data_IF_732172906164
#
_entry.id   IF_732172906164
#
_cell.length_a   1.000
_cell.length_b   1.000
_cell.length_c   1.000
_cell.angle_alpha   90.00
_cell.angle_beta   90.00
_cell.angle_gamma   90.00
#
_symmetry.space_group_name_H-M   'P 1'
#
loop_
_entity.id
_entity.type
_entity.pdbx_description
1 polymer ?
#
# COMPACT_ATOMS: atom_id res chain seq x y z
N UNK A 1 -4.89 15.64 4.66
CA UNK A 1 -4.35 14.11 4.05
C UNK A 1 -5.83 13.55 3.19
N UNK A 2 -5.35 13.15 2.51
CA UNK A 2 -6.08 12.37 1.32
C UNK A 2 -6.02 10.41 0.91
N UNK A 3 -6.79 9.61 0.82
CA UNK A 3 -6.86 8.28 0.54
C UNK A 3 -7.14 8.96 -1.14
N UNK A 4 -5.89 8.77 -2.00
CA UNK A 4 -5.94 8.34 -3.72
C UNK A 4 -5.93 7.07 -4.28
N UNK A 5 -6.62 6.71 -4.88
CA UNK A 5 -6.77 5.25 -5.62
C UNK A 5 -6.44 5.95 -6.90
N UNK A 6 -5.35 4.72 -7.43
CA UNK A 6 -4.65 4.92 -8.65
C UNK A 6 -5.18 4.08 -9.36
N UNK A 7 -6.32 3.44 -10.35
CA UNK A 7 -6.05 2.20 -11.42
C UNK A 7 -5.37 2.31 -12.55
N UNK A 8 -4.20 1.24 -12.76
CA UNK A 8 -3.54 1.78 -13.87
C UNK A 8 -3.78 0.23 -14.58
N UNK A 9 -3.80 0.47 -16.12
CA UNK A 9 -3.77 -0.46 -16.99
C UNK A 9 -2.81 -0.93 -17.30
N UNK A 10 -1.38 -0.76 -16.97
CA UNK A 10 -0.28 -1.30 -16.86
C UNK A 10 0.99 -1.38 -16.19
N UNK A 11 1.11 -2.70 -14.76
CA UNK A 11 1.78 -2.41 -14.06
C UNK A 11 2.94 -2.14 -13.89
N UNK A 12 3.39 -1.49 -15.21
CA UNK A 12 5.12 -1.40 -14.89
C UNK A 12 4.68 0.09 -15.00
N UNK A 13 3.46 1.07 -15.39
CA UNK A 13 3.17 2.22 -15.53
C UNK A 13 2.85 2.93 -14.13
N UNK A 14 2.03 1.60 -12.77
CA UNK A 14 2.29 1.62 -11.61
C UNK A 14 3.38 1.99 -10.87
N UNK A 15 4.07 1.39 -11.14
CA UNK A 15 5.57 0.96 -10.38
C UNK A 15 6.08 2.21 -10.92
N UNK A 16 6.46 2.73 -11.95
CA UNK A 16 7.33 3.78 -12.51
C UNK A 16 6.35 5.17 -11.70
N UNK A 17 4.57 4.96 -11.86
CA UNK A 17 4.61 6.01 -11.43
C UNK A 17 4.53 6.34 -9.49
N UNK A 18 5.14 5.20 -8.96
CA UNK A 18 5.43 5.14 -7.00
C UNK A 18 6.60 5.27 -7.48
N UNK A 19 7.60 5.53 -8.25
CA UNK A 19 9.26 5.25 -8.41
C UNK A 19 9.57 6.85 -8.50
N UNK A 20 8.32 7.72 -9.44
CA UNK A 20 8.67 9.06 -9.61
C UNK A 20 7.80 9.75 -7.96
N UNK A 21 7.01 9.30 -7.21
CA UNK A 21 6.43 10.20 -6.24
C UNK A 21 7.27 9.98 -5.18
N UNK A 22 7.65 8.57 -4.77
CA UNK A 22 9.20 8.47 -4.09
C UNK A 22 10.24 9.20 -4.46
N UNK A 23 10.94 9.54 -5.16
CA UNK A 23 11.74 10.00 -5.87
C UNK A 23 12.68 9.25 -5.82
N UNK A 24 12.57 7.83 -6.50
CA UNK A 24 13.75 6.43 -6.78
C UNK A 24 13.97 7.11 -8.01
N UNK A 25 13.20 7.64 -8.67
CA UNK A 25 13.86 8.37 -10.03
C UNK A 25 13.86 9.75 -10.68
N UNK A 26 14.41 10.58 -11.14
CA UNK A 26 14.30 12.16 -11.76
C UNK A 26 12.66 12.25 -12.05
N UNK A 27 11.83 13.22 -11.42
CA UNK A 27 10.39 13.43 -12.00
C UNK A 27 10.30 14.99 -11.44
N UNK A 28 9.10 15.86 -12.02
CA UNK A 28 8.51 16.92 -11.44
C UNK A 28 7.73 17.24 -10.35
N UNK A 29 7.46 16.02 -9.23
CA UNK A 29 7.05 15.77 -8.82
C UNK A 29 7.12 17.01 -7.50
N UNK A 30 5.77 17.34 -7.11
CA UNK A 30 6.08 18.56 -5.89
C UNK A 30 5.54 18.18 -4.95
N UNK A 31 5.76 18.54 -3.43
CA UNK A 31 5.00 18.25 -2.07
C UNK A 31 5.11 19.55 -1.60
N UNK A 32 3.76 20.04 -1.29
CA UNK A 32 3.24 21.38 -0.57
C UNK A 32 3.74 22.33 -1.58
N UNK A 33 4.10 21.89 -3.18
CA UNK A 33 4.33 23.19 -3.98
C UNK A 33 5.97 23.24 -4.37
N UNK A 34 6.52 22.54 -3.61
CA UNK A 34 8.09 22.08 -3.40
C UNK A 34 8.30 21.39 -4.16
N UNK A 35 9.32 21.10 -5.24
CA UNK A 35 9.64 20.18 -6.11
C UNK A 35 10.45 19.42 -5.38
N UNK A 36 10.36 18.03 -5.23
CA UNK A 36 10.87 17.02 -4.48
C UNK A 36 12.30 16.85 -4.84
N UNK A 37 12.58 17.15 -5.93
CA UNK A 37 14.65 17.18 -6.65
C UNK A 37 15.22 18.44 -5.76
N UNK A 38 14.55 19.62 -5.00
CA UNK A 38 15.03 20.46 -4.07
C UNK A 38 15.33 20.04 -3.11
N UNK A 39 14.01 18.91 -2.42
CA UNK A 39 14.44 18.41 -1.10
C UNK A 39 15.65 17.58 -0.35
N UNK A 40 15.84 18.08 0.65
CA UNK A 40 17.15 16.62 0.68
C UNK A 40 16.54 15.51 0.53
N UNK A 41 17.34 14.34 -0.03
CA UNK A 41 17.03 12.88 -0.25
C UNK A 41 16.56 12.13 1.59
N UNK A 42 17.32 12.33 2.32
CA UNK A 42 17.28 12.01 3.80
C UNK A 42 15.61 12.55 4.02
N UNK A 43 15.36 13.75 4.46
CA UNK A 43 14.25 14.59 4.16
C UNK A 43 12.81 13.67 3.69
N UNK A 44 13.22 13.07 2.26
CA UNK A 44 12.20 12.83 1.32
C UNK A 44 11.86 11.13 2.05
N UNK A 45 13.11 10.29 2.50
CA UNK A 45 12.83 9.19 2.65
C UNK A 45 12.50 9.08 4.13
N UNK A 46 12.60 10.03 4.77
CA UNK A 46 11.84 9.75 6.36
C UNK A 46 10.53 10.65 6.23
N UNK A 47 9.93 11.48 6.05
CA UNK A 47 8.49 11.52 5.16
C UNK A 47 8.14 10.90 3.90
N UNK A 48 8.18 10.45 3.08
CA UNK A 48 7.35 9.28 2.21
C UNK A 48 8.28 8.37 1.69
N UNK A 49 7.14 7.04 2.13
CA UNK A 49 7.16 5.39 1.83
C UNK A 49 6.78 5.30 0.74
N UNK A 50 7.14 4.30 -0.16
CA UNK A 50 6.70 3.67 -0.98
C UNK A 50 7.11 2.41 -0.61
N UNK A 51 5.88 1.42 -0.77
CA UNK A 51 5.32 -0.04 -0.05
C UNK A 51 4.79 -1.22 -1.59
N UNK A 52 5.47 -1.52 -2.12
CA UNK A 52 5.46 -2.56 -3.17
C UNK A 52 5.55 -3.79 -2.54
N UNK A 53 4.37 -4.47 -3.17
CA UNK A 53 3.91 -6.13 -2.98
C UNK A 53 5.30 -6.91 -2.96
N UNK A 54 6.12 -6.75 -3.16
CA UNK A 54 7.47 -7.92 -3.86
C UNK A 54 8.36 -6.93 -2.52
N UNK A 55 8.48 -5.90 -1.61
CA UNK A 55 9.29 -5.34 -0.57
C UNK A 55 9.60 -6.19 0.42
N UNK A 56 11.78 -6.41 0.77
CA UNK A 56 12.02 -7.41 1.72
C UNK A 56 11.71 -6.97 2.90
N UNK A 57 10.77 -8.82 3.36
CA UNK A 57 11.24 -8.86 5.16
C UNK A 57 12.62 -8.81 5.37
N UNK A 58 13.08 -8.09 6.27
CA UNK A 58 14.48 -8.37 6.19
C UNK A 58 14.48 -9.50 7.69
N UNK A 59 15.96 -10.28 7.48
CA UNK A 59 15.78 -11.71 8.83
C UNK A 59 15.90 -10.74 10.00
N UNK A 60 14.99 -11.27 10.61
CA UNK A 60 15.40 -10.81 12.41
C UNK A 60 14.10 -11.25 12.94
N UNK A 61 14.18 -10.69 14.75
CA UNK A 61 13.00 -11.03 14.86
C UNK A 61 11.35 -10.30 14.05
N UNK A 62 10.62 -10.52 14.48
CA UNK A 62 8.87 -9.74 13.90
C UNK A 62 9.05 -8.58 14.78
N UNK A 63 8.99 -8.21 15.64
CA UNK A 63 9.34 -7.20 16.20
C UNK A 63 10.04 -6.04 15.30
N UNK A 64 11.46 -6.76 15.43
CA UNK A 64 12.34 -6.13 14.86
C UNK A 64 12.08 -5.64 13.30
N UNK A 65 11.62 -6.41 12.83
CA UNK A 65 11.29 -6.42 11.25
C UNK A 65 9.78 -4.88 11.27
N UNK A 66 8.67 -4.77 12.08
CA UNK A 66 7.66 -4.25 12.21
C UNK A 66 7.88 -2.92 12.72
N UNK A 67 8.47 -3.17 14.12
CA UNK A 67 8.69 -1.87 14.53
C UNK A 67 10.16 -0.70 14.06
N UNK A 68 10.51 -1.16 12.92
CA UNK A 68 11.66 -0.36 12.73
C UNK A 68 13.07 0.53 12.77
N UNK A 69 12.83 -0.15 14.20
CA UNK A 69 14.15 0.37 15.15
C UNK A 69 13.20 0.77 16.53
N UNK A 70 12.11 0.64 16.86
CA UNK A 70 11.38 1.71 17.65
C UNK A 70 10.67 0.86 18.64
N UNK A 71 10.59 0.29 19.71
CA UNK A 71 9.90 -0.13 20.61
C UNK A 71 8.74 0.48 20.89
N UNK A 72 7.36 -0.10 20.39
CA UNK A 72 6.38 0.55 20.23
C UNK A 72 5.72 -0.57 19.91
N UNK A 73 5.30 -1.41 20.99
CA UNK A 73 4.33 -2.53 20.87
C UNK A 73 2.94 -2.12 20.13
N UNK A 74 2.51 -1.12 21.06
CA UNK A 74 1.18 -0.39 20.93
C UNK A 74 0.86 -0.05 19.23
N UNK A 75 1.87 0.56 18.31
CA UNK A 75 2.11 1.28 17.15
C UNK A 75 1.91 -0.33 16.40
N UNK A 76 2.75 -0.95 16.70
CA UNK A 76 2.91 -2.51 15.92
C UNK A 76 1.63 -2.84 15.93
N UNK A 77 0.95 -3.19 17.11
CA UNK A 77 -0.19 -3.51 16.87
C UNK A 77 -1.13 -3.01 16.43
N UNK A 78 -1.03 -1.57 16.29
CA UNK A 78 -2.35 -0.76 15.59
C UNK A 78 -2.06 -1.25 14.43
N UNK A 79 -1.19 -0.93 13.69
CA UNK A 79 -0.23 -1.57 12.43
C UNK A 79 -1.00 -3.38 11.57
N UNK A 80 -0.36 -3.86 12.46
CA UNK A 80 -1.22 -5.44 12.31
C UNK A 80 -2.53 -5.04 12.34
N UNK A 81 -3.21 -4.83 13.61
CA UNK A 81 -5.09 -4.84 13.11
C UNK A 81 -5.35 -4.11 12.11
N UNK A 82 -4.68 -3.06 11.17
CA UNK A 82 -5.17 -2.61 9.88
C UNK A 82 -4.20 -3.54 9.45
N UNK A 83 -3.56 -4.03 8.91
CA UNK A 83 -3.73 -5.15 8.15
C UNK A 83 -4.15 -6.73 8.15
N UNK A 84 -4.84 -6.62 9.27
CA UNK A 84 -5.57 -7.92 9.23
C UNK A 84 -4.22 -8.57 9.34
N UNK A 85 -3.56 -8.57 10.07
CA UNK A 85 -2.18 -9.58 10.34
C UNK A 85 -2.26 -10.14 11.90
N UNK A 86 -2.62 -10.07 12.64
CA UNK A 86 -2.65 -9.87 14.19
C UNK A 86 -2.85 -12.26 14.40
N UNK A 87 -3.56 -12.72 13.49
CA UNK A 87 -4.04 -14.05 12.89
C UNK A 87 -2.19 -14.73 12.66
N UNK A 88 -1.84 -13.78 12.11
CA UNK A 88 -0.08 -14.30 11.54
C UNK A 88 0.70 -14.57 13.06
N UNK A 89 0.36 -13.20 14.00
CA UNK A 89 1.05 -13.19 14.85
C UNK A 89 0.77 -14.19 16.05
N UNK A 90 -0.35 -14.27 15.93
CA UNK A 90 -0.81 -15.45 17.35
C UNK A 90 -0.44 -16.89 16.44
N UNK A 91 -0.14 -16.94 15.63
CA UNK A 91 0.20 -18.47 15.07
C UNK A 91 1.78 -18.81 15.13
N UNK A 92 2.59 -17.84 15.69
CA UNK A 92 4.00 -18.01 15.58
C UNK A 92 3.91 -18.53 17.31
N UNK A 93 5.03 -19.28 17.16
CA UNK A 93 5.79 -19.76 18.27
C UNK A 93 5.95 -19.22 19.06
N UNK A 94 6.72 -17.84 19.12
CA UNK A 94 6.99 -16.71 20.21
C UNK A 94 6.62 -15.32 19.75
N UNK A 95 5.53 -15.37 18.55
CA UNK A 95 4.45 -14.23 18.77
C UNK A 95 5.54 -13.44 17.76
N UNK A 96 5.68 -11.76 18.35
CA UNK A 96 6.71 -11.04 17.64
C UNK A 96 7.85 -11.04 17.69
N UNK A 97 8.41 -12.01 18.72
CA UNK A 97 9.87 -12.67 19.14
C UNK A 97 10.10 -13.54 17.78
N UNK A 98 9.20 -13.99 17.37
CA UNK A 98 9.63 -15.19 16.72
C UNK A 98 10.65 -14.87 15.02
N UNK A 99 11.93 -15.56 14.99
CA UNK A 99 12.50 -14.88 14.21
C UNK A 99 12.22 -15.59 12.91
N UNK A 100 12.20 -14.53 11.68
CA UNK A 100 12.09 -14.25 10.61
C UNK A 100 13.13 -14.51 9.59
N UNK A 101 13.14 -15.66 8.72
CA UNK A 101 14.29 -15.28 7.80
C UNK A 101 14.11 -14.20 6.54
N UNK A 102 14.95 -13.99 5.59
CA UNK A 102 14.80 -12.86 4.84
C UNK A 102 13.73 -13.00 4.23
N UNK A 103 13.28 -14.39 3.20
CA UNK A 103 12.70 -14.99 2.40
C UNK A 103 11.40 -15.24 3.05
N UNK A 104 11.02 -15.30 4.30
CA UNK A 104 9.69 -15.64 5.19
C UNK A 104 9.13 -17.00 4.93
N UNK A 105 9.73 -17.45 4.36
CA UNK A 105 9.65 -18.82 3.42
C UNK A 105 8.29 -19.71 3.90
N UNK A 106 8.00 -19.85 5.77
CA UNK A 106 7.49 -20.54 6.74
C UNK A 106 5.61 -19.87 6.36
N UNK A 107 5.74 -18.53 5.92
CA UNK A 107 4.46 -18.06 5.70
C UNK A 107 4.26 -17.67 4.13
N UNK A 108 2.63 -17.78 4.17
CA UNK A 108 1.85 -17.76 3.10
C UNK A 108 1.75 -16.43 2.24
N UNK A 109 1.86 -16.91 0.99
CA UNK A 109 2.17 -15.30 -0.35
C UNK A 109 1.22 -14.17 0.90
N UNK A 110 -0.09 -14.70 1.15
CA UNK A 110 -1.39 -13.67 1.63
C UNK A 110 -0.54 -12.65 3.03
N UNK A 111 0.18 -13.88 4.14
CA UNK A 111 0.82 -13.58 5.39
C UNK A 111 1.88 -12.92 5.25
N UNK A 112 2.58 -12.94 4.34
CA UNK A 112 3.57 -12.24 3.86
C UNK A 112 3.83 -10.70 3.51
N UNK A 113 2.34 -10.35 2.69
CA UNK A 113 1.46 -9.09 1.92
C UNK A 113 1.51 -8.37 3.23
N UNK A 114 0.49 -9.30 4.28
CA UNK A 114 -0.01 -8.59 5.55
C UNK A 114 1.09 -7.94 6.34
N UNK A 115 2.33 -8.63 6.28
CA UNK A 115 2.52 -8.04 7.64
C UNK A 115 3.70 -7.25 6.37
N UNK A 116 4.01 -7.55 5.54
CA UNK A 116 4.82 -6.23 4.70
C UNK A 116 3.56 -4.98 4.85
N UNK A 117 2.47 -4.85 4.61
CA UNK A 117 1.47 -4.00 4.88
C UNK A 117 1.65 -3.15 5.99
N UNK A 118 1.82 -4.16 7.35
CA UNK A 118 1.95 -3.75 8.78
C UNK A 118 2.88 -2.94 9.24
N UNK A 119 4.39 -3.21 8.29
CA UNK A 119 5.17 -2.88 8.59
C UNK A 119 5.81 -1.29 7.99
N UNK A 120 4.87 -1.11 6.94
CA UNK A 120 4.89 -0.12 5.79
C UNK A 120 3.75 1.29 7.05
N UNK A 121 2.66 0.45 7.45
CA UNK A 121 1.93 1.44 8.17
C UNK A 121 2.44 1.82 9.84
N UNK A 122 3.29 1.20 10.32
CA UNK A 122 4.32 1.08 11.55
C UNK A 122 4.94 2.03 11.80
N UNK A 123 5.45 2.62 9.92
CA UNK A 123 6.71 3.08 10.35
C UNK A 123 6.21 4.94 10.18
N UNK A 124 4.84 4.84 10.04
CA UNK A 124 4.01 6.13 9.99
C UNK A 124 3.80 7.41 9.64
N UNK A 125 4.48 7.13 8.35
CA UNK A 125 5.31 8.03 7.59
C UNK A 125 3.88 9.16 6.92
N UNK A 126 4.29 10.10 6.21
CA UNK A 126 3.29 11.65 6.52
C UNK A 126 2.77 11.20 5.05
N UNK A 127 3.58 10.78 4.07
CA UNK A 127 3.05 10.19 2.75
C UNK A 127 3.36 8.96 2.61
N UNK A 128 2.32 8.00 2.69
CA UNK A 128 2.01 6.37 1.86
C UNK A 128 1.64 6.07 0.58
N UNK A 129 2.40 5.77 0.04
CA UNK A 129 2.54 4.77 -1.72
C UNK A 129 2.05 3.84 -1.24
N UNK A 130 0.95 2.75 -1.73
CA UNK A 130 1.35 1.89 -1.41
C UNK A 130 0.89 0.99 -3.00
N UNK A 131 1.39 -0.28 -4.00
CA UNK A 131 1.43 -0.81 -5.23
C UNK A 131 0.78 -2.35 -4.56
N UNK A 132 -0.32 -2.33 -5.25
CA UNK A 132 -1.08 -3.73 -4.96
C UNK A 132 -0.27 -4.29 -3.66
N UNK A 133 -1.48 -3.50 -2.45
CA UNK A 133 -1.13 -4.27 -1.34
C UNK A 133 -1.81 -4.90 -0.70
N UNK A 134 -2.52 -5.66 -1.60
CA UNK A 134 -3.70 -6.80 -1.15
C UNK A 134 -3.51 -7.89 -2.04
N UNK A 135 -2.88 -8.40 -3.11
CA UNK A 135 -2.77 -8.49 -4.49
C UNK A 135 -2.66 -10.15 -4.23
N UNK A 136 -2.26 -10.35 -2.62
CA UNK A 136 -2.21 -11.92 -2.60
C UNK A 136 -3.37 -12.22 -1.16
N UNK A 137 -4.09 -11.42 -1.26
CA UNK A 137 -4.93 -11.68 -0.03
C UNK A 137 -6.22 -11.67 -0.38
N UNK A 138 -7.46 -12.48 0.42
CA UNK A 138 -8.43 -13.03 -0.13
C UNK A 138 -9.72 -11.95 -0.24
N UNK A 139 -10.85 -11.60 -0.70
CA UNK A 139 -11.76 -10.60 -0.56
C UNK A 139 -12.28 -10.10 0.67
N UNK A 140 -12.29 -10.95 1.50
CA UNK A 140 -12.98 -10.52 2.95
C UNK A 140 -12.18 -9.86 3.30
N UNK A 141 -11.05 -10.81 3.58
CA UNK A 141 -9.54 -9.86 4.56
C UNK A 141 -9.01 -8.78 4.03
N UNK A 142 -8.97 -8.31 1.94
CA UNK A 142 -8.79 -7.39 1.89
C UNK A 142 -10.35 -6.32 2.12
N UNK A 143 -11.50 -6.72 1.69
CA UNK A 143 -12.49 -5.99 2.52
C UNK A 143 -12.45 -5.01 4.08
N UNK A 144 -11.83 -5.76 4.71
CA UNK A 144 -11.33 -5.58 6.22
C UNK A 144 -10.03 -4.45 6.06
N UNK A 145 -8.79 -4.85 5.49
CA UNK A 145 -8.14 -3.85 5.36
C UNK A 145 -8.45 -2.68 4.75
N UNK A 146 -9.16 -2.53 3.17
CA UNK A 146 -9.49 -1.45 2.55
C UNK A 146 -10.22 -0.18 3.81
N UNK A 147 -11.46 -1.08 4.57
CA UNK A 147 -11.95 -0.08 5.73
C UNK A 147 -10.71 0.44 6.74
N UNK A 148 -10.44 -0.68 7.37
CA UNK A 148 -9.30 -0.01 8.14
C UNK A 148 -8.21 0.77 8.00
N UNK A 149 -8.11 0.94 6.90
CA UNK A 149 -6.99 1.67 6.21
C UNK A 149 -7.21 2.86 6.20
N UNK A 150 -8.29 2.97 5.69
CA UNK A 150 -8.74 4.59 5.48
C UNK A 150 -8.90 5.22 6.98
N UNK A 151 -9.39 4.49 7.31
CA UNK A 151 -9.33 4.56 9.11
C UNK A 151 -7.90 5.39 9.78
N UNK A 152 -7.74 4.46 9.57
CA UNK A 152 -6.04 4.24 10.26
C UNK A 152 -5.03 5.73 9.34
N UNK A 153 -5.58 6.08 8.42
CA UNK A 153 -4.82 7.15 7.91
C UNK A 153 -5.50 8.16 7.45
N UNK A 154 -6.38 8.43 8.02
CA UNK A 154 -7.00 9.97 8.69
C UNK A 154 -6.54 11.04 8.26
N UNK A 155 -6.77 11.95 7.86
CA UNK A 155 -5.72 13.26 7.86
C UNK A 155 -3.91 12.72 7.43
N UNK A 156 -3.59 11.75 6.77
CA UNK A 156 -2.26 11.55 6.80
C UNK A 156 -2.66 11.35 4.72
N UNK A 157 -1.56 11.65 3.88
CA UNK A 157 -1.66 11.46 2.45
C UNK A 157 -1.23 10.12 2.52
N UNK A 158 -1.87 9.29 1.45
CA UNK A 158 -1.85 7.65 1.09
C UNK A 158 -1.99 7.64 -0.15
N UNK A 159 -1.67 6.90 -0.87
CA UNK A 159 -1.58 6.53 -2.12
C UNK A 159 -1.91 5.04 -2.91
N UNK A 160 -2.87 4.98 -3.05
CA UNK A 160 -3.25 3.23 -3.08
C UNK A 160 -3.54 3.29 -4.66
N UNK A 161 -2.19 2.57 -5.49
CA UNK A 161 -2.55 1.92 -7.01
C UNK A 161 -2.17 0.55 -6.97
N UNK A 162 -3.84 0.35 -7.33
CA UNK A 162 -4.26 -1.36 -7.53
C UNK A 162 -5.74 -0.94 -8.29
N UNK A 163 -6.03 -2.48 -8.92
CA UNK A 163 -7.05 -2.35 -9.53
C UNK A 163 -8.27 -3.12 -8.59
N UNK A 164 -8.18 -2.94 -7.51
CA UNK A 164 -9.20 -3.51 -6.47
C UNK A 164 -10.03 -2.94 -6.58
N UNK A 165 -11.69 -3.36 -6.54
CA UNK A 165 -12.73 -2.31 -6.57
C UNK A 165 -12.94 -1.99 -4.84
N UNK A 166 -12.23 -3.13 -4.28
CA UNK A 166 -12.52 -3.44 -2.62
C UNK A 166 -11.57 -2.02 -1.81
N UNK A 167 -10.63 -1.41 -2.63
CA UNK A 167 -9.89 -0.84 -2.50
C UNK A 167 -10.08 0.94 -2.66
N UNK A 168 -10.18 0.58 -3.87
CA UNK A 168 -10.62 2.19 -4.70
C UNK A 168 -11.89 2.17 -4.38
N UNK A 169 -13.13 1.86 -4.00
CA UNK A 169 -14.12 2.40 -3.37
C UNK A 169 -14.24 2.94 -1.83
N UNK A 170 -12.98 3.09 -1.85
CA UNK A 170 -12.96 3.25 -0.20
C UNK A 170 -11.93 4.89 -0.24
N UNK A 171 -11.23 5.01 -1.38
CA UNK A 171 -10.92 6.47 -1.97
C UNK A 171 -11.56 7.60 -1.71
N UNK A 172 -10.86 8.48 -1.41
CA UNK A 172 -11.90 9.81 -2.01
C UNK A 172 -11.43 10.55 -2.95
N UNK A 173 -10.50 10.07 -3.74
CA UNK A 173 -10.18 10.22 -5.33
C UNK A 173 -10.03 9.23 -5.95
N UNK A 174 -10.61 8.96 -6.65
CA UNK A 174 -9.91 7.93 -8.16
C UNK A 174 -9.43 8.32 -8.77
N UNK A 175 -7.89 8.24 -9.94
CA UNK A 175 -7.71 8.49 -11.41
C UNK A 175 -7.06 6.73 -11.79
N UNK A 176 -7.65 7.75 -13.14
CA UNK A 176 -7.33 5.83 -14.11
C UNK A 176 -6.09 7.04 -14.72
N UNK A 177 -5.07 5.68 -14.68
CA UNK A 177 -3.74 6.21 -14.97
C UNK A 177 -3.79 5.27 -16.31
N UNK A 178 -3.75 5.55 -17.77
CA UNK A 178 -3.88 4.62 -18.92
C UNK A 178 -2.39 5.27 -19.94
N UNK A 179 -1.80 4.33 -20.58
CA UNK A 179 -0.49 4.91 -21.48
C UNK A 179 -0.11 6.04 -20.85
N UNK A 180 0.60 5.55 -19.69
CA UNK A 180 1.18 6.73 -18.85
C UNK A 180 0.87 8.30 -18.72
N UNK A 181 -0.37 8.64 -18.52
CA UNK A 181 -0.85 9.67 -18.42
C UNK A 181 -2.40 9.37 -17.47
N UNK A 182 -2.78 10.69 -16.64
CA UNK A 182 -4.33 10.71 -15.81
C UNK A 182 -5.15 10.75 -16.91
N UNK A 183 -6.08 9.85 -17.07
CA UNK A 183 -6.78 10.14 -18.52
C UNK A 183 -8.55 10.52 -17.57
N UNK A 184 -8.88 9.84 -16.70
CA UNK A 184 -9.68 10.43 -15.80
C UNK A 184 -9.50 10.40 -14.34
N UNK A 185 -10.15 11.21 -13.76
CA UNK A 185 -10.52 11.25 -12.44
C UNK A 185 -11.85 11.84 -11.52
N UNK A 186 -12.19 11.00 -10.56
CA UNK A 186 -13.40 11.24 -10.00
C UNK A 186 -13.85 10.54 -8.84
N UNK A 187 -15.05 10.02 -8.10
CA UNK A 187 -15.30 8.55 -7.35
C UNK A 187 -15.15 7.65 -8.19
N UNK A 188 -14.81 6.58 -7.17
CA UNK A 188 -15.21 5.06 -7.92
C UNK A 188 -16.52 5.23 -8.75
N UNK A 189 -17.36 5.14 -7.54
CA UNK A 189 -19.06 5.28 -8.27
C UNK A 189 -18.81 5.97 -9.58
N UNK A 190 -18.58 7.22 -10.01
CA UNK A 190 -18.54 8.00 -10.89
C UNK A 190 -17.79 7.31 -12.28
N UNK A 191 -16.66 6.82 -11.48
CA UNK A 191 -15.90 6.28 -12.79
C UNK A 191 -16.37 4.89 -13.53
N UNK A 192 -17.12 4.22 -12.23
CA UNK A 192 -17.87 3.11 -12.98
C UNK A 192 -19.16 3.24 -13.88
N UNK A 193 -19.79 4.17 -13.82
CA UNK A 193 -20.81 4.79 -14.18
C UNK A 193 -20.36 5.67 -15.60
N UNK A 194 -19.44 6.23 -15.50
CA UNK A 194 -19.28 7.30 -16.74
C UNK A 194 -17.79 6.84 -17.98
N UNK A 195 -16.76 5.87 -17.48
CA UNK A 195 -15.20 5.32 -17.80
C UNK A 195 -15.95 4.05 -18.04
N UNK A 196 -15.95 3.40 -19.79
CA UNK A 196 -15.64 2.21 -20.00
C UNK A 196 -14.60 1.40 -20.14
N UNK A 197 -13.09 2.25 -19.91
CA UNK A 197 -12.17 1.29 -19.56
C UNK A 197 -12.30 1.37 -18.14
N UNK A 198 -12.28 2.12 -17.14
CA UNK A 198 -11.97 2.02 -15.95
C UNK A 198 -13.03 1.03 -15.28
N UNK A 199 -14.29 1.08 -16.04
CA UNK A 199 -14.99 -0.16 -15.43
C UNK A 199 -14.51 -1.56 -16.61
N UNK A 200 -13.76 -1.89 -17.38
CA UNK A 200 -13.61 -2.63 -17.72
C UNK A 200 -11.74 -3.33 -17.08
N UNK A 201 -11.08 -2.59 -16.41
CA UNK A 201 -10.07 -2.61 -15.39
C UNK A 201 -10.32 -2.85 -14.61
N UNK A 202 -11.21 -2.37 -14.02
CA UNK A 202 -11.68 -2.75 -12.54
C UNK A 202 -12.15 -4.42 -12.40
N UNK A 203 -13.12 -4.94 -13.63
CA UNK A 203 -13.71 -6.04 -13.58
C UNK A 203 -12.44 -6.80 -13.99
N UNK A 204 -11.71 -6.97 -14.74
CA UNK A 204 -10.20 -7.93 -14.60
C UNK A 204 -9.70 -8.17 -13.09
N UNK A 205 -9.93 -6.78 -12.78
CA UNK A 205 -9.08 -6.97 -11.57
C UNK A 205 -9.82 -8.05 -10.43
N UNK A 206 -10.42 -7.85 -10.62
CA UNK A 206 -12.02 -8.63 -9.86
C UNK A 206 -11.76 -10.58 -10.12
N UNK A 207 -11.76 -10.97 -11.59
CA UNK A 207 -11.80 -12.10 -11.93
C UNK A 207 -10.21 -12.49 -11.90
N UNK A 208 -8.74 -11.79 -11.49
CA UNK A 208 -7.48 -12.06 -10.71
C UNK A 208 -7.55 -12.49 -9.86
N UNK A 209 -8.14 -11.56 -8.88
CA UNK A 209 -8.56 -12.41 -7.40
C UNK A 209 -9.05 -13.04 -7.08
N UNK A 210 -9.94 -13.89 -7.92
CA UNK A 210 -10.66 -15.08 -8.01
C UNK A 210 -10.07 -16.71 -8.31
N UNK A 211 -8.70 -15.93 -8.79
CA UNK A 211 -7.85 -17.35 -9.57
C UNK A 211 -6.71 -17.78 -8.68
#
# INVERSE_FOLDING_TARGET
GQLTGVAADDPAAAVALADRLGRYVASEVTWAGVPLREVALDEVRARILVADHDSYLFAGTLRDILGAGADDDERISAALRTASAQDVVDALPAGLDTPIDARARTLSGGQRQRLRLARALSSEPEVLILVDPTSAVDAHTEARIAERLRAARAGRTTVVIATSPLLLGRADLVALLSAGRITATGSHADLLDDDPAYRYLVARGSEEAYR
#
